data_IF_236903475003
#
_entry.id   IF_236903475003
#
_cell.length_a   1.000
_cell.length_b   1.000
_cell.length_c   1.000
_cell.angle_alpha   90.00
_cell.angle_beta   90.00
_cell.angle_gamma   90.00
#
_symmetry.space_group_name_H-M   'P 1'
#
loop_
_entity.id
_entity.type
_entity.pdbx_description
1 polymer ?
#
# COMPACT_ATOMS: atom_id res chain seq x y z
N UNK A 1 29.71 -44.68 15.24
CA UNK A 1 30.02 -45.11 14.19
C UNK A 1 31.64 -45.38 14.47
N UNK A 2 32.85 -44.63 14.40
CA UNK A 2 33.83 -44.57 14.25
C UNK A 2 34.09 -45.63 15.55
N UNK A 3 33.89 -45.47 16.37
CA UNK A 3 34.18 -46.63 17.43
C UNK A 3 33.85 -47.81 16.97
N UNK A 4 32.43 -47.79 16.85
CA UNK A 4 31.89 -49.28 16.70
C UNK A 4 32.94 -50.18 15.40
N UNK A 5 32.73 -49.56 14.68
CA UNK A 5 34.18 -50.10 13.73
C UNK A 5 35.38 -50.36 13.73
N UNK A 6 35.93 -49.38 14.90
CA UNK A 6 37.09 -50.19 15.33
C UNK A 6 37.25 -51.03 16.22
N UNK A 7 36.04 -51.55 17.21
CA UNK A 7 35.89 -52.47 18.23
C UNK A 7 35.26 -53.77 17.25
N UNK A 8 34.68 -53.28 16.13
CA UNK A 8 34.39 -54.32 14.94
C UNK A 8 35.64 -54.98 14.58
N UNK A 9 36.87 -54.14 14.20
CA UNK A 9 37.67 -54.74 13.82
C UNK A 9 38.72 -55.71 14.40
N UNK A 10 38.50 -55.23 15.68
CA UNK A 10 39.14 -55.39 16.90
C UNK A 10 38.82 -57.41 16.91
N UNK A 11 37.60 -57.25 17.05
CA UNK A 11 36.64 -58.64 16.78
C UNK A 11 36.87 -59.42 15.96
N UNK A 12 37.59 -59.54 14.99
CA UNK A 12 37.58 -60.15 13.74
C UNK A 12 36.44 -60.68 13.02
N UNK A 13 35.98 -62.44 12.60
CA UNK A 13 34.80 -62.79 11.73
C UNK A 13 33.45 -62.61 12.93
N UNK A 14 33.72 -61.95 14.66
CA UNK A 14 32.61 -62.29 15.58
C UNK A 14 31.95 -60.36 15.16
N UNK A 15 32.80 -59.67 15.03
CA UNK A 15 32.82 -58.19 14.84
C UNK A 15 32.27 -58.32 13.33
N UNK A 16 32.06 -58.82 12.63
CA UNK A 16 31.79 -58.19 11.30
C UNK A 16 29.72 -57.92 10.95
N UNK A 17 29.18 -58.03 11.99
CA UNK A 17 27.46 -57.84 12.08
C UNK A 17 27.45 -56.20 12.82
N UNK A 18 28.56 -55.93 13.73
CA UNK A 18 28.81 -54.24 14.29
C UNK A 18 29.02 -53.96 13.28
N UNK A 19 30.37 -54.12 12.57
CA UNK A 19 31.17 -53.63 11.61
C UNK A 19 29.59 -52.78 9.84
N UNK A 20 28.90 -53.61 10.06
CA UNK A 20 27.91 -53.66 9.12
C UNK A 20 26.85 -52.67 9.83
N UNK A 21 26.29 -52.82 10.80
CA UNK A 21 25.48 -51.64 11.77
C UNK A 21 26.52 -50.29 11.62
N UNK A 22 27.71 -50.22 11.90
CA UNK A 22 28.24 -49.09 11.85
C UNK A 22 28.56 -48.52 10.94
N UNK A 23 28.60 -49.15 10.19
CA UNK A 23 28.23 -48.41 8.58
C UNK A 23 26.81 -47.40 7.90
N UNK A 24 26.16 -48.45 9.00
CA UNK A 24 24.65 -47.84 8.94
C UNK A 24 24.33 -46.80 9.06
N UNK A 25 24.87 -46.49 10.92
CA UNK A 25 24.74 -45.60 11.53
C UNK A 25 25.41 -44.80 10.63
N UNK A 26 26.56 -44.87 10.28
CA UNK A 26 27.13 -43.63 9.35
C UNK A 26 26.77 -42.95 8.33
N UNK A 27 26.14 -43.79 7.70
CA UNK A 27 25.17 -43.69 6.14
C UNK A 27 23.94 -42.61 6.68
N UNK A 28 23.10 -43.06 7.87
CA UNK A 28 21.90 -42.24 8.30
C UNK A 28 22.22 -41.42 8.89
N UNK A 29 23.52 -41.11 9.59
CA UNK A 29 23.84 -39.99 9.94
C UNK A 29 24.51 -38.69 8.96
N UNK A 30 25.36 -39.10 7.71
CA UNK A 30 25.62 -38.17 6.90
C UNK A 30 24.33 -37.75 5.93
N UNK A 31 23.09 -39.08 6.23
CA UNK A 31 22.35 -38.23 5.86
C UNK A 31 20.94 -37.39 5.93
N UNK A 32 21.11 -37.77 7.72
CA UNK A 32 20.50 -36.98 8.58
C UNK A 32 21.02 -35.13 8.57
N UNK A 33 22.28 -35.29 8.50
CA UNK A 33 23.23 -33.89 8.08
C UNK A 33 22.96 -33.01 7.41
N UNK A 34 22.80 -33.94 5.85
CA UNK A 34 22.26 -33.44 4.87
C UNK A 34 21.22 -32.89 4.93
N UNK A 35 20.45 -33.79 4.88
CA UNK A 35 18.81 -33.00 5.05
C UNK A 35 18.72 -31.75 6.08
N UNK A 36 19.06 -31.90 7.33
CA UNK A 36 19.31 -30.73 8.04
C UNK A 36 19.99 -29.36 7.80
N UNK A 37 20.95 -29.47 6.68
CA UNK A 37 21.36 -28.27 5.75
C UNK A 37 20.86 -27.86 5.02
N UNK A 38 20.08 -28.51 4.19
CA UNK A 38 19.10 -28.00 3.22
C UNK A 38 17.91 -27.39 3.83
N UNK A 39 17.49 -28.27 4.94
CA UNK A 39 16.60 -27.23 5.78
C UNK A 39 16.67 -26.23 6.39
N UNK A 40 18.39 -26.06 6.84
CA UNK A 40 18.64 -24.71 7.66
C UNK A 40 18.90 -23.56 6.06
N UNK A 41 19.00 -23.82 4.79
CA UNK A 41 18.80 -23.14 3.84
C UNK A 41 17.79 -22.33 2.91
N UNK A 42 16.92 -23.61 3.20
CA UNK A 42 15.96 -23.01 3.17
C UNK A 42 15.19 -21.89 4.27
N UNK A 43 15.02 -22.58 5.20
CA UNK A 43 15.19 -21.45 6.71
C UNK A 43 15.44 -20.17 6.03
N UNK A 44 16.59 -20.25 5.79
CA UNK A 44 17.52 -18.84 5.69
C UNK A 44 16.79 -18.17 4.29
N UNK A 45 16.75 -18.97 3.41
CA UNK A 45 15.78 -18.38 2.11
C UNK A 45 14.65 -17.76 2.33
N UNK A 46 13.89 -18.25 3.39
CA UNK A 46 12.43 -17.90 3.26
C UNK A 46 12.52 -16.59 4.37
N UNK A 47 13.74 -16.78 5.42
CA UNK A 47 13.61 -15.51 6.49
C UNK A 47 14.25 -13.97 5.17
N UNK A 48 15.01 -14.42 4.70
CA UNK A 48 14.91 -13.28 3.42
C UNK A 48 14.28 -12.89 2.91
N UNK A 49 13.52 -13.96 2.33
CA UNK A 49 11.94 -13.37 1.97
C UNK A 49 11.02 -12.44 2.56
N UNK A 50 11.09 -12.84 3.65
CA UNK A 50 9.92 -12.36 4.55
C UNK A 50 10.77 -10.70 4.95
N UNK A 51 11.79 -10.86 5.25
CA UNK A 51 12.22 -9.68 5.28
C UNK A 51 12.08 -8.60 4.43
N UNK A 52 12.17 -8.90 2.75
CA UNK A 52 12.35 -8.28 1.65
C UNK A 52 10.35 -7.43 1.52
N UNK A 53 10.02 -8.61 1.83
CA UNK A 53 8.73 -8.60 1.73
C UNK A 53 8.33 -7.64 3.04
N UNK A 54 8.32 -7.50 4.22
CA UNK A 54 8.41 -6.77 5.43
C UNK A 54 8.55 -5.36 4.89
N UNK A 55 9.80 -5.40 4.07
CA UNK A 55 10.27 -3.46 3.37
C UNK A 55 9.58 -3.23 2.65
N UNK A 56 9.29 -3.88 1.42
CA UNK A 56 8.23 -3.73 0.51
C UNK A 56 6.88 -3.33 1.11
N UNK A 57 6.18 -3.95 2.10
CA UNK A 57 4.57 -3.57 2.59
C UNK A 57 4.93 -2.45 3.18
N UNK A 58 5.95 -2.36 4.12
CA UNK A 58 6.38 -1.26 4.53
C UNK A 58 6.40 0.20 3.94
N UNK A 59 7.46 0.53 2.67
CA UNK A 59 6.78 1.42 1.44
C UNK A 59 5.88 1.20 1.04
N UNK A 60 4.29 0.36 0.40
CA UNK A 60 3.22 0.23 0.13
C UNK A 60 2.52 1.34 0.97
N UNK A 61 2.74 1.05 2.71
CA UNK A 61 2.14 1.58 3.71
C UNK A 61 2.29 3.26 3.16
N UNK A 62 3.61 3.70 3.19
CA UNK A 62 3.69 5.06 3.30
C UNK A 62 3.80 5.45 2.20
N UNK A 63 3.09 4.88 0.64
CA UNK A 63 2.80 5.52 -0.46
C UNK A 63 0.81 5.70 -0.33
N UNK A 64 0.62 4.75 0.41
CA UNK A 64 -0.88 5.01 0.77
C UNK A 64 -1.58 5.91 1.89
N UNK A 65 -0.67 6.08 2.61
CA UNK A 65 -0.53 7.16 3.47
C UNK A 65 -0.36 8.75 2.61
N UNK A 66 0.34 8.77 1.47
CA UNK A 66 0.87 10.08 0.64
C UNK A 66 -1.08 9.84 -0.25
N UNK A 67 -1.24 8.85 -0.54
CA UNK A 67 -2.70 8.84 -1.49
C UNK A 67 -3.84 9.01 -0.42
N UNK A 68 -4.04 9.08 0.50
CA UNK A 68 -4.42 9.30 1.69
C UNK A 68 -4.85 10.88 2.44
N UNK A 69 -3.33 11.57 2.46
CA UNK A 69 -3.54 13.22 2.79
C UNK A 69 -4.13 13.44 1.43
N UNK A 70 -3.73 12.75 -0.12
CA UNK A 70 -3.85 13.63 -0.86
C UNK A 70 -5.57 13.75 -1.81
N UNK A 71 -6.07 12.77 -0.84
CA UNK A 71 -7.63 12.61 -1.26
C UNK A 71 -8.59 13.63 0.05
N UNK A 72 -7.21 13.43 1.30
CA UNK A 72 -8.53 14.86 1.59
C UNK A 72 -7.76 16.07 1.02
N UNK A 73 -6.84 16.29 1.08
CA UNK A 73 -6.78 17.79 0.17
C UNK A 73 -7.85 17.84 -0.74
N UNK A 74 -7.87 17.05 -1.69
CA UNK A 74 -8.72 17.11 -2.65
C UNK A 74 -11.21 17.20 -2.26
N UNK A 75 -11.03 16.61 -1.24
CA UNK A 75 -11.97 16.90 -0.39
C UNK A 75 -12.19 17.95 0.19
N UNK A 76 -11.52 18.93 0.75
CA UNK A 76 -11.25 20.53 1.23
C UNK A 76 -10.69 21.12 0.38
N UNK A 77 -10.66 21.14 -1.08
CA UNK A 77 -10.84 21.62 -2.16
C UNK A 77 -12.38 21.80 -2.66
N UNK A 78 -12.37 20.47 -2.97
CA UNK A 78 -14.23 20.61 -3.13
C UNK A 78 -15.27 21.28 -2.24
N UNK A 79 -14.85 21.36 -1.00
CA UNK A 79 -15.77 21.84 0.24
C UNK A 79 -15.42 23.27 -0.05
N UNK A 80 -14.45 23.92 -0.84
CA UNK A 80 -14.44 25.52 -1.19
C UNK A 80 -14.53 26.16 -1.91
N UNK A 81 -14.79 25.36 -3.24
CA UNK A 81 -16.12 25.29 -4.42
C UNK A 81 -17.20 25.16 -3.93
N UNK A 82 -17.82 24.39 -3.22
CA UNK A 82 -18.99 24.52 -3.36
C UNK A 82 -19.67 25.61 -2.24
N UNK A 83 -18.73 26.24 -1.32
CA UNK A 83 -18.86 27.41 -0.53
C UNK A 83 -18.99 28.57 -1.64
N UNK A 84 -17.55 28.48 -2.67
CA UNK A 84 -17.68 30.05 -3.15
C UNK A 84 -18.61 29.69 -4.17
N UNK A 85 -19.14 28.57 -4.93
CA UNK A 85 -20.37 28.62 -5.88
C UNK A 85 -21.34 28.72 -5.24
N UNK A 86 -21.89 28.51 -4.08
CA UNK A 86 -23.00 29.43 -2.98
C UNK A 86 -22.61 31.06 -3.40
N UNK A 87 -21.91 31.17 -2.88
CA UNK A 87 -21.73 32.91 -2.93
C UNK A 87 -21.67 33.32 -4.32
N UNK A 88 -20.97 32.52 -5.04
CA UNK A 88 -21.68 33.35 -6.37
C UNK A 88 -23.49 33.43 -7.29
N UNK A 89 -23.54 32.45 -6.49
CA UNK A 89 -25.24 32.32 -6.57
C UNK A 89 -25.98 33.61 -5.98
N UNK A 90 -25.50 33.63 -5.19
CA UNK A 90 -25.92 34.80 -4.18
C UNK A 90 -25.73 36.00 -4.62
N UNK A 91 -24.48 36.28 -5.14
CA UNK A 91 -24.24 37.34 -5.62
C UNK A 91 -24.80 37.60 -7.16
N UNK A 92 -24.98 36.34 -8.17
CA UNK A 92 -25.89 36.37 -9.48
C UNK A 92 -27.38 36.99 -8.81
N UNK A 93 -28.06 36.47 -7.87
CA UNK A 93 -29.43 36.74 -7.62
C UNK A 93 -29.07 38.52 -7.44
N UNK A 94 -28.04 39.15 -6.71
CA UNK A 94 -28.32 40.35 -6.28
C UNK A 94 -27.80 41.05 -7.63
N UNK A 95 -27.15 40.43 -8.81
CA UNK A 95 -27.04 41.66 -10.04
C UNK A 95 -28.44 41.57 -10.53
N UNK A 96 -29.02 40.13 -10.46
CA UNK A 96 -30.05 39.99 -11.61
C UNK A 96 -31.17 41.19 -10.96
N UNK A 97 -31.37 41.27 -9.85
CA UNK A 97 -32.31 42.42 -8.98
C UNK A 97 -31.97 43.51 -9.62
N UNK A 98 -30.77 44.39 -9.71
CA UNK A 98 -30.37 45.46 -9.69
C UNK A 98 -30.32 45.57 -11.34
N UNK A 99 -30.13 44.69 -12.12
CA UNK A 99 -29.83 45.09 -13.61
C UNK A 99 -32.34 45.07 -13.66
N UNK A 100 -33.16 44.57 -13.16
CA UNK A 100 -34.18 44.46 -13.34
C UNK A 100 -34.84 45.79 -13.02
N UNK A 101 -34.03 46.51 -11.87
CA UNK A 101 -34.27 47.85 -11.28
C UNK A 101 -33.51 49.05 -12.63
N UNK A 102 -32.43 48.75 -12.69
CA UNK A 102 -32.13 49.65 -13.88
C UNK A 102 -32.67 49.04 -15.35
N UNK A 103 -33.19 48.25 -15.37
CA UNK A 103 -34.39 47.91 -16.97
C UNK A 103 -35.51 49.00 -16.31
N UNK A 104 -36.35 49.35 -15.07
CA UNK A 104 -37.43 50.15 -14.85
C UNK A 104 -37.17 51.14 -14.67
N UNK A 105 -35.99 51.73 -14.35
CA UNK A 105 -35.62 53.09 -14.79
C UNK A 105 -35.23 53.82 -15.98
N UNK A 106 -35.02 52.84 -16.91
CA UNK A 106 -34.49 52.81 -18.10
C UNK A 106 -35.77 52.90 -19.18
N UNK A 107 -36.94 52.44 -18.57
CA UNK A 107 -37.99 52.58 -19.55
C UNK A 107 -38.50 53.63 -18.99
N UNK A 108 -38.94 54.10 -17.67
CA UNK A 108 -39.43 55.23 -17.16
C UNK A 108 -38.60 56.31 -17.54
N UNK A 109 -37.40 56.32 -18.02
CA UNK A 109 -36.54 57.78 -18.72
C UNK A 109 -36.97 57.97 -19.61
N UNK A 110 -37.30 56.76 -20.76
CA UNK A 110 -37.31 56.62 -21.88
C UNK A 110 -39.07 57.23 -22.24
N UNK A 111 -40.29 56.85 -21.04
CA UNK A 111 -41.54 57.55 -21.55
C UNK A 111 -41.29 58.90 -20.98
N UNK A 112 -40.79 59.10 -19.72
CA UNK A 112 -40.54 60.77 -19.53
C UNK A 112 -39.91 61.48 -20.71
N UNK A 113 -39.15 61.02 -21.58
CA UNK A 113 -38.66 61.55 -22.40
C UNK A 113 -39.37 61.95 -23.66
N UNK A 114 -40.34 60.83 -23.70
CA UNK A 114 -41.47 61.11 -25.14
C UNK A 114 -42.33 61.67 -24.61
N UNK A 115 -42.81 62.03 -23.04
CA UNK A 115 -43.92 62.90 -22.93
C UNK A 115 -43.43 64.30 -23.12
N UNK A 116 -42.05 64.45 -22.60
CA UNK A 116 -41.36 65.54 -22.82
C UNK A 116 -40.86 66.31 -24.47
N UNK A 117 -40.69 65.36 -25.07
CA UNK A 117 -40.63 65.58 -26.45
C UNK A 117 -42.43 65.84 -27.35
N UNK A 118 -43.58 65.67 -26.62
CA UNK A 118 -44.70 65.24 -27.18
C UNK A 118 -45.32 66.91 -26.63
N UNK A 119 -44.93 67.64 -25.57
CA UNK A 119 -45.18 68.76 -24.68
C UNK A 119 -44.70 70.09 -25.97
#
# INVERSE_FOLDING_TARGET
ALNAAVEAARAGEAGAGFAVVADEVRNLAMRAAEAARNTADLIEGTVKKVKDGSELMARTNQEFQQVAGSAGRVADLVGEISAASSEQAQGIEQINRAVTEMDKVTQQNAANAEESAAA
#
